data_IF_748092166155
#
_entry.id   IF_748092166155
#
_cell.length_a   1.000
_cell.length_b   1.000
_cell.length_c   1.000
_cell.angle_alpha   90.00
_cell.angle_beta   90.00
_cell.angle_gamma   90.00
#
_symmetry.space_group_name_H-M   'P 1'
#
loop_
_entity.id
_entity.type
_entity.pdbx_description
1 polymer ?
#
# COMPACT_ATOMS: atom_id res chain seq x y z
N UNK A 1 -7.18 27.40 1.64
CA UNK A 1 -7.45 26.40 3.20
C UNK A 1 -7.40 24.97 3.02
N UNK A 2 -7.15 24.59 3.65
CA UNK A 2 -7.15 23.18 3.66
C UNK A 2 -7.73 22.30 5.13
N UNK A 3 -7.86 20.86 4.63
CA UNK A 3 -8.54 20.20 5.63
C UNK A 3 -9.98 20.35 5.46
N UNK A 4 -10.63 19.73 6.84
CA UNK A 4 -11.76 19.75 6.35
C UNK A 4 -12.58 20.25 8.19
N UNK A 5 -14.03 21.02 7.79
CA UNK A 5 -14.99 21.59 8.97
C UNK A 5 -16.09 20.78 9.02
N UNK A 6 -16.65 21.07 10.15
CA UNK A 6 -18.28 20.29 10.06
C UNK A 6 -18.15 19.31 11.30
N UNK A 7 -19.76 19.66 12.08
CA UNK A 7 -19.98 18.27 13.54
C UNK A 7 -19.48 16.84 13.31
N UNK A 8 -19.59 16.71 11.98
CA UNK A 8 -19.24 14.70 11.66
C UNK A 8 -17.74 14.63 11.41
N UNK A 9 -16.73 15.51 11.02
CA UNK A 9 -15.05 15.55 11.05
C UNK A 9 -14.65 15.06 12.62
N UNK A 10 -13.49 14.18 12.72
CA UNK A 10 -13.07 13.76 13.13
C UNK A 10 -11.58 13.67 12.80
N UNK A 11 -10.70 13.54 14.06
CA UNK A 11 -9.23 13.08 13.92
C UNK A 11 -8.10 14.01 12.80
N UNK A 12 -9.24 15.01 11.87
CA UNK A 12 -8.71 16.13 11.02
C UNK A 12 -8.83 17.47 11.83
N UNK A 13 -8.52 18.41 11.19
CA UNK A 13 -8.39 20.12 11.17
C UNK A 13 -9.00 20.47 10.13
N UNK A 14 -9.83 21.76 10.31
CA UNK A 14 -9.73 22.73 9.01
C UNK A 14 -8.63 24.16 9.23
N UNK A 15 -7.82 24.59 8.32
CA UNK A 15 -6.90 25.94 8.35
C UNK A 15 -6.95 26.80 7.46
N UNK A 16 -7.26 27.86 7.59
CA UNK A 16 -7.39 28.81 6.64
C UNK A 16 -6.34 29.76 6.84
N UNK A 17 -5.71 30.51 5.83
CA UNK A 17 -4.62 31.17 6.06
C UNK A 17 -4.62 32.36 5.15
N UNK A 18 -4.63 33.49 5.62
CA UNK A 18 -5.15 34.99 4.89
C UNK A 18 -3.60 35.96 4.97
N UNK A 19 -2.82 35.77 4.02
CA UNK A 19 -1.61 36.70 3.61
C UNK A 19 -1.81 38.08 4.09
N UNK A 20 -0.56 38.32 4.82
CA UNK A 20 -0.85 40.06 5.17
C UNK A 20 0.62 40.40 4.80
N UNK A 21 0.39 41.98 4.50
CA UNK A 21 1.94 42.39 4.29
C UNK A 21 2.71 43.15 5.04
N UNK A 22 1.48 42.94 6.62
CA UNK A 22 2.25 43.71 7.77
C UNK A 22 1.70 43.48 9.01
N UNK A 23 1.90 43.56 9.98
CA UNK A 23 1.08 43.63 10.99
C UNK A 23 0.88 42.51 12.34
N UNK A 24 2.12 41.31 11.67
CA UNK A 24 2.52 40.26 12.29
C UNK A 24 2.00 38.79 12.41
N UNK A 25 1.89 37.57 13.08
CA UNK A 25 1.63 36.58 12.73
C UNK A 25 0.16 36.70 13.78
N UNK A 26 -0.68 36.14 13.78
CA UNK A 26 -1.94 36.09 14.24
C UNK A 26 -2.96 35.03 13.74
N UNK A 27 -2.84 33.97 15.63
CA UNK A 27 -3.12 32.92 15.55
C UNK A 27 -4.36 32.27 15.90
N UNK A 28 -5.42 31.84 15.63
CA UNK A 28 -6.32 31.60 16.19
C UNK A 28 -6.74 30.13 16.01
N UNK A 29 -7.47 29.32 17.65
CA UNK A 29 -7.15 27.62 17.10
C UNK A 29 -8.58 27.88 18.17
N UNK A 30 -9.33 27.49 17.42
CA UNK A 30 -10.63 26.16 18.29
C UNK A 30 -10.77 25.14 17.99
N UNK A 31 -10.48 24.51 19.18
CA UNK A 31 -10.17 22.73 19.43
C UNK A 31 -11.49 22.30 20.15
N UNK A 32 -11.75 21.01 19.69
CA UNK A 32 -12.59 20.14 20.87
C UNK A 32 -11.59 19.30 21.69
N UNK A 33 -10.92 19.38 21.65
CA UNK A 33 -9.42 18.81 22.55
C UNK A 33 -9.03 19.86 23.56
N UNK A 34 -9.61 21.27 23.82
CA UNK A 34 -9.09 22.39 24.28
C UNK A 34 -8.41 22.25 26.14
N UNK A 35 -9.72 21.10 26.32
CA UNK A 35 -9.38 20.94 27.91
C UNK A 35 -8.15 20.33 28.68
N UNK A 36 -7.37 19.21 27.77
CA UNK A 36 -6.61 17.89 27.48
C UNK A 36 -5.58 18.48 26.76
N UNK A 37 -5.59 18.52 25.65
CA UNK A 37 -4.41 18.97 24.78
C UNK A 37 -4.46 20.71 23.77
N UNK A 38 -5.35 21.18 24.69
CA UNK A 38 -5.39 22.92 23.46
C UNK A 38 -3.81 23.39 23.43
N UNK A 39 -3.12 23.28 24.49
CA UNK A 39 -1.84 24.36 24.56
C UNK A 39 -1.16 23.32 23.41
N UNK A 40 -1.13 21.80 23.15
CA UNK A 40 0.13 21.13 22.69
C UNK A 40 -0.55 21.45 20.82
N UNK A 41 -1.56 21.22 20.73
CA UNK A 41 -2.49 22.10 19.68
C UNK A 41 -1.97 23.25 18.83
N UNK A 42 -1.83 24.02 20.01
CA UNK A 42 -1.15 25.96 19.84
C UNK A 42 -0.01 25.54 19.33
N UNK A 43 0.87 24.61 20.04
CA UNK A 43 2.23 24.47 19.90
C UNK A 43 2.35 23.98 18.58
N UNK A 44 1.98 22.53 18.39
CA UNK A 44 2.01 22.36 17.15
C UNK A 44 1.81 23.23 15.54
N UNK A 45 0.71 24.41 15.81
CA UNK A 45 0.36 25.03 14.81
C UNK A 45 1.53 26.01 14.71
N UNK A 46 1.70 26.48 15.87
CA UNK A 46 2.82 27.45 15.99
C UNK A 46 4.22 27.32 15.65
N UNK A 47 4.78 26.61 15.82
CA UNK A 47 6.29 25.45 15.47
C UNK A 47 5.62 25.57 14.17
N UNK A 48 4.74 25.16 13.36
CA UNK A 48 4.65 24.37 12.05
C UNK A 48 4.19 25.86 10.97
N UNK A 49 4.54 27.02 11.82
CA UNK A 49 4.05 28.40 11.17
C UNK A 49 5.38 29.34 11.15
N UNK A 50 5.83 29.04 11.97
CA UNK A 50 7.76 29.72 12.49
C UNK A 50 8.38 28.45 11.56
N UNK A 51 8.32 27.59 11.58
CA UNK A 51 9.48 26.59 10.81
C UNK A 51 9.33 27.00 9.00
N UNK A 52 7.77 27.57 8.52
CA UNK A 52 7.36 27.81 7.51
C UNK A 52 7.54 29.50 7.24
N UNK A 53 8.14 29.82 8.08
CA UNK A 53 9.10 31.20 7.95
C UNK A 53 7.49 32.64 7.97
N UNK A 54 6.24 31.87 8.26
CA UNK A 54 5.32 33.00 8.38
C UNK A 54 5.12 33.95 9.35
N UNK A 55 5.58 35.21 8.69
CA UNK A 55 5.73 36.07 9.72
C UNK A 55 4.40 37.30 9.75
N UNK A 56 3.26 37.45 8.93
CA UNK A 56 2.36 38.60 8.31
C UNK A 56 1.29 37.32 7.69
N UNK A 57 0.38 37.25 8.36
CA UNK A 57 -0.80 36.25 8.28
C UNK A 57 -2.26 36.73 9.38
N UNK A 58 -2.92 35.76 8.78
CA UNK A 58 -3.91 35.73 10.11
C UNK A 58 -4.47 34.12 9.47
N UNK A 59 -4.59 33.23 10.64
CA UNK A 59 -4.33 31.72 10.65
C UNK A 59 -5.17 31.56 11.79
N UNK A 60 -6.65 30.64 10.82
CA UNK A 60 -7.68 30.04 11.61
C UNK A 60 -7.37 29.08 11.53
N UNK A 61 -7.47 28.03 12.53
CA UNK A 61 -7.71 26.90 12.87
C UNK A 61 -8.68 26.32 13.31
N UNK A 62 -9.74 25.42 13.44
CA UNK A 62 -10.66 24.38 13.41
C UNK A 62 -10.46 23.14 13.51
N UNK A 63 -9.96 22.39 15.03
CA UNK A 63 -9.50 21.07 15.18
C UNK A 63 -10.54 20.65 15.80
N UNK A 64 -10.62 19.38 15.12
CA UNK A 64 -11.62 17.79 15.81
C UNK A 64 -11.19 16.92 16.17
N UNK A 65 -9.76 16.94 16.91
CA UNK A 65 -9.01 16.15 17.50
C UNK A 65 -8.00 15.34 16.66
N UNK A 66 -7.00 16.27 16.02
CA UNK A 66 -6.05 16.24 14.78
C UNK A 66 -5.15 16.00 15.79
N UNK A 67 -4.35 14.76 15.04
CA UNK A 67 -2.52 14.74 15.96
C UNK A 67 -1.94 15.50 15.47
N UNK A 68 -0.54 15.25 15.85
CA UNK A 68 0.47 16.74 15.30
C UNK A 68 0.83 16.34 14.28
N UNK A 69 0.83 15.18 13.42
CA UNK A 69 1.08 14.78 11.93
C UNK A 69 0.23 15.36 10.95
N UNK A 70 -1.37 15.41 11.33
CA UNK A 70 -2.03 15.64 10.84
C UNK A 70 -1.96 17.51 10.72
N UNK A 71 -2.09 18.17 11.96
CA UNK A 71 -2.40 19.47 11.94
C UNK A 71 -1.30 20.03 11.47
N UNK A 72 0.29 19.72 11.58
CA UNK A 72 1.30 19.92 10.70
C UNK A 72 0.72 20.21 9.05
N UNK A 73 0.86 18.79 8.50
CA UNK A 73 -0.16 18.72 7.19
C UNK A 73 -1.01 19.60 6.76
N UNK A 74 -1.99 19.70 7.83
CA UNK A 74 -2.91 21.07 7.14
C UNK A 74 -2.73 22.67 7.35
N UNK A 75 -1.89 22.87 8.38
CA UNK A 75 -1.12 24.27 8.62
C UNK A 75 0.07 23.90 6.96
N UNK A 76 0.64 23.79 6.77
CA UNK A 76 1.71 23.72 5.49
C UNK A 76 0.82 23.58 4.32
N UNK A 77 -0.25 22.95 4.32
CA UNK A 77 -0.83 22.81 2.94
C UNK A 77 -1.87 24.26 2.56
N UNK A 78 -2.55 24.80 4.02
CA UNK A 78 -2.92 25.84 3.76
C UNK A 78 -1.92 27.05 3.62
N UNK A 79 -0.97 27.14 3.97
CA UNK A 79 -0.01 27.87 3.97
C UNK A 79 0.76 28.15 2.52
N UNK A 80 0.93 26.96 2.01
CA UNK A 80 1.51 26.81 0.67
C UNK A 80 0.37 27.64 -0.51
N UNK A 81 -0.95 26.72 -0.15
CA UNK A 81 -1.89 27.31 -0.59
C UNK A 81 -2.15 29.15 -0.74
N UNK A 82 -1.64 29.23 0.30
CA UNK A 82 -1.94 30.97 0.14
C UNK A 82 -0.35 31.54 -0.24
N UNK A 83 0.51 31.01 -1.04
CA UNK A 83 1.79 31.42 -1.78
C UNK A 83 2.64 31.90 -0.74
N UNK A 84 2.87 31.13 0.66
CA UNK A 84 3.39 31.22 1.87
C UNK A 84 4.30 30.14 1.97
N UNK A 85 5.82 29.87 2.20
CA UNK A 85 6.31 29.35 2.70
C UNK A 85 7.00 28.29 1.60
N UNK A 86 6.93 29.11 0.48
CA UNK A 86 8.20 28.23 -0.70
C UNK A 86 9.38 27.92 -0.60
N UNK A 87 9.72 26.97 -0.64
CA UNK A 87 10.95 25.78 -0.23
C UNK A 87 11.29 25.59 1.14
N UNK A 88 10.39 26.02 1.74
CA UNK A 88 10.14 25.42 3.53
C UNK A 88 9.77 24.56 3.32
N UNK A 89 9.54 23.52 4.88
CA UNK A 89 8.86 21.92 5.04
C UNK A 89 9.31 22.02 6.77
N UNK A 90 7.70 21.45 6.81
CA UNK A 90 8.09 20.83 8.70
C UNK A 90 7.50 19.87 8.64
N UNK A 91 8.48 18.52 9.17
CA UNK A 91 8.12 17.71 9.39
C UNK A 91 7.80 17.16 10.88
N UNK A 92 6.75 16.51 11.06
CA UNK A 92 6.93 15.80 12.76
C UNK A 92 8.43 15.04 13.35
N UNK A 93 8.09 14.44 14.50
CA UNK A 93 9.18 14.05 14.75
C UNK A 93 8.73 12.22 14.52
N UNK A 94 10.34 11.81 13.73
CA UNK A 94 9.84 10.10 13.55
C UNK A 94 9.13 9.16 14.81
N UNK A 95 7.65 8.63 14.30
CA UNK A 95 7.49 7.57 15.06
C UNK A 95 8.07 6.31 15.56
N UNK A 96 7.75 5.79 16.27
CA UNK A 96 7.98 4.41 16.47
C UNK A 96 8.30 3.55 15.50
N UNK A 97 7.44 3.39 14.38
CA UNK A 97 7.94 2.71 13.19
C UNK A 97 8.31 3.30 12.07
N UNK A 98 9.14 3.96 12.02
CA UNK A 98 10.22 5.06 10.89
C UNK A 98 11.54 4.35 11.26
N UNK A 99 11.87 4.15 10.14
CA UNK A 99 13.21 3.45 9.78
C UNK A 99 13.16 1.77 9.42
N UNK A 100 11.67 1.12 9.67
CA UNK A 100 11.50 0.08 9.53
C UNK A 100 11.85 -0.78 7.98
N UNK A 101 12.64 -1.64 8.33
CA UNK A 101 13.17 -2.40 7.05
C UNK A 101 12.28 -2.83 6.14
N UNK A 102 12.31 -2.47 5.11
CA UNK A 102 12.09 -2.86 3.97
C UNK A 102 12.46 -3.98 3.34
N UNK A 103 11.37 -5.42 3.13
CA UNK A 103 11.64 -6.99 2.83
C UNK A 103 10.79 -7.05 1.38
N UNK A 104 11.48 -7.51 0.39
CA UNK A 104 11.60 -7.80 -0.82
C UNK A 104 10.12 -8.97 -0.78
N UNK A 105 11.35 -10.19 -0.24
CA UNK A 105 10.28 -11.21 -0.40
C UNK A 105 9.48 -11.36 1.50
N UNK A 106 7.89 -11.40 1.19
CA UNK A 106 7.46 -11.40 2.03
C UNK A 106 5.68 -11.62 1.26
N UNK A 107 4.51 -11.95 2.36
CA UNK A 107 3.48 -11.91 1.98
C UNK A 107 2.80 -10.98 1.36
N UNK A 108 2.15 -10.91 1.01
CA UNK A 108 0.87 -9.46 0.11
C UNK A 108 -0.33 -10.23 -0.15
N UNK A 109 -0.74 -10.60 1.01
CA UNK A 109 -2.15 -11.30 1.04
C UNK A 109 -3.29 -10.27 0.61
N UNK A 110 -3.41 -9.25 1.87
CA UNK A 110 -4.27 -8.60 2.05
C UNK A 110 -3.16 -7.54 1.89
N UNK A 111 -3.66 -6.35 0.96
CA UNK A 111 -3.74 -4.81 1.09
C UNK A 111 -4.16 -4.00 1.47
N UNK A 112 -4.73 -3.34 2.43
CA UNK A 112 -5.26 -1.88 2.33
C UNK A 112 -5.82 -1.03 2.31
N UNK A 113 -6.67 -0.37 1.24
CA UNK A 113 -6.52 0.75 1.09
C UNK A 113 -7.42 1.88 1.97
N UNK A 114 -6.33 2.85 2.19
CA UNK A 114 -6.69 4.33 3.15
C UNK A 114 -6.53 5.36 2.13
N UNK A 115 -7.31 5.99 1.71
CA UNK A 115 -7.57 7.01 1.28
C UNK A 115 -6.43 8.59 2.19
N UNK A 116 -5.51 8.84 1.23
CA UNK A 116 -4.54 9.41 1.33
C UNK A 116 -5.12 11.32 2.33
N UNK A 117 -6.12 11.33 1.79
CA UNK A 117 -6.73 12.52 2.80
C UNK A 117 -7.89 12.14 3.90
N UNK A 118 -7.43 11.05 4.52
CA UNK A 118 -8.56 10.85 5.49
C UNK A 118 -7.52 10.28 6.76
N UNK A 119 -7.08 11.14 7.43
CA UNK A 119 -6.24 10.72 8.76
C UNK A 119 -6.39 9.88 9.71
N UNK A 120 -7.84 9.62 9.26
CA UNK A 120 -8.58 8.79 10.48
C UNK A 120 -8.88 7.30 10.42
N UNK A 121 -8.22 6.93 9.27
CA UNK A 121 -8.07 5.87 8.82
C UNK A 121 -6.68 5.39 8.60
N UNK A 122 -5.58 6.20 9.26
CA UNK A 122 -4.07 5.61 9.34
C UNK A 122 -3.82 4.78 10.96
N UNK A 123 -4.29 5.69 11.86
CA UNK A 123 -4.01 5.19 13.23
C UNK A 123 -4.32 3.82 13.63
N UNK A 124 -5.71 2.97 13.12
CA UNK A 124 -6.04 2.03 13.32
C UNK A 124 -5.77 1.06 12.61
N UNK A 125 -5.29 1.32 11.35
CA UNK A 125 -5.14 0.55 10.01
C UNK A 125 -4.34 -0.85 10.81
N UNK A 126 -3.29 -0.70 11.40
CA UNK A 126 -2.22 -2.03 11.98
C UNK A 126 -3.11 -2.70 13.09
N UNK A 127 -3.84 -2.17 13.52
CA UNK A 127 -4.81 -3.17 14.55
C UNK A 127 -5.46 -4.23 13.76
N UNK A 128 -5.58 -4.18 12.21
CA UNK A 128 -6.51 -5.03 11.15
C UNK A 128 -5.34 -6.01 10.46
N UNK A 129 -4.42 -6.18 10.98
CA UNK A 129 -3.42 -7.04 10.50
C UNK A 129 -3.34 -7.19 9.02
N UNK A 130 -3.43 -6.39 8.24
CA UNK A 130 -3.09 -6.71 6.73
C UNK A 130 -1.70 -6.72 6.70
N UNK A 131 -1.56 -7.59 5.71
CA UNK A 131 0.50 -7.87 5.21
C UNK A 131 0.84 -6.58 4.55
N UNK A 132 -0.10 -5.30 4.05
CA UNK A 132 0.59 -3.65 3.89
C UNK A 132 -1.05 -3.23 4.05
N UNK A 133 -0.22 -1.42 3.90
CA UNK A 133 -1.10 -0.62 3.82
C UNK A 133 -0.70 0.35 2.83
N UNK A 134 -1.85 0.88 2.15
CA UNK A 134 -1.68 1.19 0.92
C UNK A 134 -2.19 3.07 1.21
N UNK A 135 -1.15 3.67 1.19
CA UNK A 135 -1.84 5.31 1.50
C UNK A 135 -1.99 6.03 -0.03
N UNK A 136 -3.45 6.28 -0.08
CA UNK A 136 -3.60 6.24 -1.71
C UNK A 136 -3.57 7.85 -1.87
N UNK A 137 -3.42 8.20 -2.97
CA UNK A 137 -2.66 9.41 -3.85
C UNK A 137 -3.61 9.67 -4.81
N UNK A 138 -4.15 9.04 -5.27
CA UNK A 138 -4.44 8.54 -6.38
C UNK A 138 -6.11 8.81 -6.63
N UNK A 139 -6.77 7.95 -6.87
CA UNK A 139 -8.46 7.61 -7.27
C UNK A 139 -9.14 8.08 -5.99
N UNK A 140 -8.65 7.70 -4.72
CA UNK A 140 -9.26 8.39 -3.64
C UNK A 140 -9.53 9.64 -2.87
N UNK A 141 -8.50 10.48 -3.96
CA UNK A 141 -8.18 11.76 -3.70
C UNK A 141 -8.75 12.67 -5.30
N UNK A 142 -9.27 13.79 -4.67
CA UNK A 142 -10.18 14.26 -5.77
C UNK A 142 -8.55 15.32 -6.19
N UNK A 143 -8.55 16.02 -7.20
CA UNK A 143 -7.50 16.70 -7.73
C UNK A 143 -7.03 17.73 -7.31
N UNK A 144 -8.22 18.61 -6.77
CA UNK A 144 -8.01 19.52 -5.67
C UNK A 144 -7.18 19.67 -4.41
N UNK A 145 -7.37 18.23 -3.83
CA UNK A 145 -6.59 18.10 -2.65
C UNK A 145 -5.39 17.26 -2.84
N UNK A 146 -4.85 16.76 -4.04
CA UNK A 146 -3.89 15.80 -3.95
C UNK A 146 -2.50 16.50 -3.50
N UNK A 147 -2.66 17.86 -3.57
CA UNK A 147 -1.66 19.08 -2.53
C UNK A 147 -1.43 18.58 -1.25
N UNK A 148 -2.50 18.46 -0.20
CA UNK A 148 -2.88 18.29 0.63
C UNK A 148 -2.41 17.02 1.01
N UNK A 149 -3.32 16.31 0.34
CA UNK A 149 -2.81 14.19 1.13
C UNK A 149 -1.49 14.06 0.69
N UNK A 150 -0.62 14.50 0.06
CA UNK A 150 0.79 14.13 -0.20
C UNK A 150 1.84 14.83 0.97
N UNK A 151 1.16 15.91 1.29
CA UNK A 151 1.96 16.10 2.73
C UNK A 151 1.69 15.74 4.15
N UNK A 152 0.00 15.37 4.06
CA UNK A 152 -0.51 14.20 5.20
C UNK A 152 -0.01 12.68 5.26
N UNK A 153 -0.15 12.58 3.89
CA UNK A 153 1.15 10.89 3.63
C UNK A 153 2.12 10.85 4.10
N UNK A 154 2.78 12.03 3.67
CA UNK A 154 4.59 12.02 3.92
C UNK A 154 4.57 12.26 5.29
N UNK A 155 3.73 12.93 6.26
CA UNK A 155 3.41 13.26 7.87
C UNK A 155 3.50 11.81 8.09
N UNK A 156 2.06 11.18 7.96
CA UNK A 156 1.82 9.73 8.23
C UNK A 156 3.16 8.89 7.95
N UNK A 157 3.50 8.66 7.05
CA UNK A 157 4.97 7.92 7.19
C UNK A 157 5.41 7.92 8.34
N UNK A 158 6.03 9.07 8.35
CA UNK A 158 6.76 9.77 9.23
C UNK A 158 6.25 9.35 10.75
N UNK A 159 5.41 9.80 11.14
CA UNK A 159 4.62 9.60 12.38
C UNK A 159 4.20 8.49 13.09
N UNK A 160 3.49 8.20 12.21
CA UNK A 160 2.34 6.97 12.52
C UNK A 160 3.28 5.46 12.38
N UNK A 161 3.00 5.15 13.36
CA UNK A 161 3.32 2.94 13.47
C UNK A 161 1.98 2.41 12.90
N UNK A 162 2.79 1.71 12.15
CA UNK A 162 1.85 0.44 10.94
C UNK A 162 2.32 -0.60 11.28
N UNK A 163 3.15 -1.09 12.66
CA UNK A 163 3.49 -1.98 13.30
C UNK A 163 4.23 -3.10 11.96
N UNK A 164 3.95 -4.40 11.83
CA UNK A 164 4.91 -4.90 11.08
C UNK A 164 4.30 -4.94 9.02
N UNK A 165 3.17 -3.83 8.79
CA UNK A 165 2.77 -3.94 7.63
C UNK A 165 3.38 -3.23 6.88
N UNK A 166 3.49 -3.77 5.50
CA UNK A 166 4.45 -2.94 4.53
C UNK A 166 3.89 -1.42 4.15
N UNK A 167 4.09 -0.78 4.42
CA UNK A 167 4.24 0.53 3.91
C UNK A 167 4.52 1.30 2.55
N UNK A 168 3.07 0.97 2.22
CA UNK A 168 2.68 1.10 0.51
C UNK A 168 2.35 2.54 0.58
N UNK A 169 2.68 3.29 -0.34
CA UNK A 169 2.02 4.47 -0.86
C UNK A 169 1.41 4.29 -2.56
N UNK A 170 0.30 4.79 -3.07
CA UNK A 170 -0.18 4.79 -4.45
C UNK A 170 0.22 6.14 -5.33
N UNK A 171 1.17 6.43 -5.86
CA UNK A 171 1.23 8.14 -6.46
C UNK A 171 0.44 8.25 -7.65
N UNK A 172 0.14 9.15 -7.89
CA UNK A 172 -0.54 9.68 -8.73
C UNK A 172 0.53 9.23 -10.51
N UNK A 173 0.35 9.22 -11.58
CA UNK A 173 0.38 9.10 -12.86
C UNK A 173 1.17 10.28 -12.83
N UNK A 174 2.19 9.65 -14.04
CA UNK A 174 2.93 10.97 -14.95
C UNK A 174 3.83 12.04 -13.47
N UNK A 175 3.96 13.00 -14.13
CA UNK A 175 4.80 14.26 -13.60
C UNK A 175 4.32 14.57 -12.02
N UNK A 176 2.97 14.32 -11.52
CA UNK A 176 3.00 14.45 -10.58
C UNK A 176 2.75 13.12 -9.59
N UNK A 177 3.04 11.94 -10.24
CA UNK A 177 3.59 11.04 -9.39
C UNK A 177 4.99 11.24 -8.94
N UNK A 178 5.87 11.92 -9.88
CA UNK A 178 7.06 12.26 -9.68
C UNK A 178 7.53 12.86 -8.25
N UNK A 179 6.30 13.79 -7.92
CA UNK A 179 6.41 14.83 -6.83
C UNK A 179 5.88 13.93 -5.61
N UNK A 180 4.97 13.26 -5.82
CA UNK A 180 4.51 12.05 -4.77
C UNK A 180 6.04 11.11 -4.22
N UNK A 181 7.08 10.85 -5.24
CA UNK A 181 7.83 10.12 -5.01
C UNK A 181 8.90 10.87 -4.17
N UNK A 182 9.27 12.04 -4.46
CA UNK A 182 10.02 13.37 -3.68
C UNK A 182 9.50 13.15 -2.39
N UNK A 183 8.74 13.23 -2.32
CA UNK A 183 7.76 13.37 -1.01
C UNK A 183 7.57 12.12 0.28
N UNK A 184 7.49 11.17 -0.29
CA UNK A 184 7.56 10.17 0.28
C UNK A 184 8.60 8.82 0.74
N UNK A 185 9.40 8.86 -0.22
CA UNK A 185 10.53 8.36 -0.02
C UNK A 185 11.78 8.75 0.68
N UNK A 186 11.80 9.98 0.94
CA UNK A 186 12.26 10.28 2.06
C UNK A 186 11.93 9.88 3.82
N UNK A 187 10.68 9.46 3.76
CA UNK A 187 9.84 9.22 4.64
C UNK A 187 9.75 7.45 5.08
N UNK A 188 10.81 6.71 4.48
CA UNK A 188 10.52 5.63 4.63
C UNK A 188 9.40 4.48 4.12
N UNK A 189 9.33 4.67 2.93
CA UNK A 189 8.01 4.09 2.34
C UNK A 189 8.71 2.77 1.68
N UNK A 190 8.18 1.73 1.92
CA UNK A 190 8.48 0.45 1.92
C UNK A 190 8.64 0.08 0.12
N UNK A 191 7.17 0.75 -0.45
CA UNK A 191 6.69 0.22 -1.83
C UNK A 191 5.35 0.89 -2.25
N UNK A 192 5.99 1.80 -3.56
CA UNK A 192 5.31 2.27 -4.21
C UNK A 192 4.40 1.33 -5.35
N UNK A 193 3.48 1.71 -5.39
CA UNK A 193 2.40 1.33 -6.66
C UNK A 193 2.24 2.79 -7.33
N UNK A 194 2.72 2.11 -8.95
CA UNK A 194 2.69 2.78 -9.85
C UNK A 194 1.01 2.62 -10.41
N UNK A 195 0.34 3.13 -10.44
CA UNK A 195 -0.84 3.41 -11.42
C UNK A 195 -1.27 3.93 -12.97
N UNK A 196 -1.98 3.11 -13.92
CA UNK A 196 -1.87 3.64 -15.13
C UNK A 196 -1.00 3.22 -15.98
N UNK A 197 -0.32 1.76 -15.72
CA UNK A 197 1.32 1.31 -16.66
C UNK A 197 1.00 0.76 -17.52
N UNK A 198 1.46 1.40 -18.62
CA UNK A 198 1.36 1.28 -20.27
C UNK A 198 2.56 0.96 -21.08
N UNK A 199 3.81 0.89 -20.20
CA UNK A 199 4.81 0.75 -20.74
C UNK A 199 5.95 0.73 -19.83
N UNK A 200 7.40 -0.14 -19.78
CA UNK A 200 8.41 -0.24 -18.97
C UNK A 200 9.49 1.16 -18.63
N UNK A 201 8.85 2.19 -19.53
CA UNK A 201 9.70 3.38 -19.45
C UNK A 201 8.87 3.94 -18.52
N UNK A 202 7.72 3.89 -17.80
CA UNK A 202 6.87 4.65 -16.98
C UNK A 202 7.38 4.09 -15.22
N UNK A 203 7.64 2.89 -15.36
CA UNK A 203 8.22 2.06 -14.31
C UNK A 203 9.70 2.71 -14.37
N UNK A 204 10.38 2.98 -15.00
CA UNK A 204 11.91 3.00 -14.89
C UNK A 204 12.03 4.30 -14.45
N UNK A 205 11.36 5.37 -15.44
CA UNK A 205 11.18 6.82 -14.67
C UNK A 205 11.35 6.92 -12.96
N UNK A 206 10.05 6.15 -12.41
CA UNK A 206 9.82 6.12 -11.39
C UNK A 206 11.04 5.39 -10.47
N UNK A 207 11.44 4.46 -10.83
CA UNK A 207 12.07 3.98 -10.40
C UNK A 207 14.04 4.61 -10.17
N UNK A 208 14.18 5.67 -11.42
CA UNK A 208 15.44 6.15 -11.34
C UNK A 208 14.91 7.31 -10.19
N UNK A 209 13.90 8.57 -10.36
CA UNK A 209 13.36 9.23 -9.64
C UNK A 209 13.87 8.72 -8.24
N UNK A 210 13.01 7.27 -7.60
CA UNK A 210 13.13 6.95 -6.37
C UNK A 210 14.53 6.61 -6.27
N UNK A 211 15.21 6.63 -6.67
CA UNK A 211 16.41 5.89 -6.58
C UNK A 211 17.43 7.65 -6.55
N UNK A 212 17.38 8.22 -7.19
CA UNK A 212 17.79 9.67 -6.60
C UNK A 212 17.60 10.34 -5.54
N UNK A 213 15.95 10.49 -4.95
CA UNK A 213 15.37 10.87 -4.10
C UNK A 213 16.21 9.74 -2.72
N UNK A 214 16.17 8.29 -2.55
CA UNK A 214 16.85 7.40 -1.65
C UNK A 214 18.44 7.86 -1.37
N UNK A 215 19.22 8.16 -2.41
CA UNK A 215 20.59 8.23 -2.42
C UNK A 215 20.89 9.58 -1.80
N UNK A 216 20.24 10.82 -2.34
CA UNK A 216 20.07 12.01 -1.54
C UNK A 216 19.55 12.01 -0.37
N UNK A 217 18.45 11.13 -0.08
CA UNK A 217 18.16 10.94 1.37
C UNK A 217 18.97 10.69 2.44
N UNK A 218 20.26 9.70 1.95
CA UNK A 218 21.15 8.78 2.72
C UNK A 218 20.12 7.24 3.35
N UNK A 219 18.90 7.37 2.26
CA UNK A 219 18.43 6.12 2.68
C UNK A 219 19.10 5.07 2.28
N UNK A 220 19.33 3.87 3.18
CA UNK A 220 20.34 2.18 2.79
C UNK A 220 18.93 1.39 2.21
N UNK A 221 17.72 0.93 2.62
CA UNK A 221 17.15 0.53 2.15
C UNK A 221 16.22 0.78 0.44
N UNK A 222 16.31 -0.64 -0.37
CA UNK A 222 15.18 0.18 -1.64
C UNK A 222 14.13 0.36 -1.04
N UNK A 223 13.48 0.73 -2.00
CA UNK A 223 12.23 0.86 -2.53
C UNK A 223 11.48 0.46 -3.56
N UNK A 224 11.00 -0.26 -3.35
CA UNK A 224 9.97 -1.43 -4.18
C UNK A 224 9.11 -0.89 -4.87
N UNK A 225 8.92 -1.54 -6.19
CA UNK A 225 7.86 -1.03 -7.20
C UNK A 225 6.75 -2.01 -7.23
N UNK A 226 5.49 -1.70 -7.77
CA UNK A 226 4.40 -2.57 -8.22
C UNK A 226 3.62 -1.60 -8.82
N UNK A 227 3.67 -2.08 -10.08
CA UNK A 227 2.95 -1.86 -11.06
C UNK A 227 1.59 -2.23 -10.67
N UNK A 228 0.47 -1.29 -11.74
CA UNK A 228 -0.68 -1.63 -11.56
C UNK A 228 -1.13 -1.97 -13.10
N UNK A 229 -1.66 -2.61 -13.41
CA UNK A 229 -1.86 -2.84 -14.78
C UNK A 229 -3.51 -2.63 -15.08
N UNK A 230 -3.48 -2.00 -15.58
CA UNK A 230 -5.27 -1.45 -15.98
C UNK A 230 -5.88 -0.52 -17.16
N UNK A 231 -5.29 -1.37 -17.68
CA UNK A 231 -5.67 -0.85 -19.33
C UNK A 231 -5.67 -2.40 -20.51
N UNK A 232 -6.03 -1.93 -21.64
CA UNK A 232 -5.89 -2.95 -22.69
C UNK A 232 -4.31 -3.26 -23.03
N UNK A 233 -3.98 -1.95 -22.91
CA UNK A 233 -2.03 -1.80 -23.75
C UNK A 233 -1.51 -2.14 -22.10
N UNK A 234 -1.70 -2.14 -21.15
CA UNK A 234 -0.89 -2.40 -20.59
C UNK A 234 -1.11 -4.02 -20.14
N UNK A 235 -1.78 -4.61 -20.51
CA UNK A 235 -2.24 -5.85 -20.51
C UNK A 235 -1.03 -6.51 -21.68
N UNK A 236 -1.21 -5.98 -22.76
CA UNK A 236 -0.32 -6.57 -24.08
C UNK A 236 1.76 -6.33 -23.50
N UNK A 237 1.94 -5.23 -22.51
CA UNK A 237 3.20 -4.79 -22.17
C UNK A 237 3.76 -5.24 -21.05
N UNK A 238 2.35 -6.41 -20.21
CA UNK A 238 2.25 -6.38 -18.37
C UNK A 238 3.85 -7.37 -18.29
N UNK A 239 4.38 -8.47 -19.26
CA UNK A 239 5.78 -8.87 -19.17
C UNK A 239 6.66 -8.24 -19.09
N UNK A 240 6.47 -7.01 -19.88
CA UNK A 240 7.93 -5.96 -20.06
C UNK A 240 7.88 -4.74 -19.01
N UNK A 241 6.78 -4.69 -18.30
CA UNK A 241 6.36 -3.98 -17.28
C UNK A 241 7.14 -4.42 -15.86
N UNK A 242 6.36 -5.90 -15.70
CA UNK A 242 7.09 -6.37 -14.85
C UNK A 242 8.69 -6.73 -14.52
N UNK A 243 9.30 -6.71 -15.95
CA UNK A 243 10.74 -6.78 -16.28
C UNK A 243 11.47 -5.30 -15.71
N UNK A 244 10.83 -4.33 -15.83
CA UNK A 244 11.76 -2.99 -16.27
C UNK A 244 12.46 -2.47 -15.24
N UNK A 245 12.05 -3.01 -13.65
CA UNK A 245 12.90 -2.79 -12.65
C UNK A 245 13.31 -3.76 -11.74
N UNK A 246 14.83 -4.11 -11.26
CA UNK A 246 14.67 -5.34 -10.36
C UNK A 246 14.20 -5.01 -9.02
N UNK A 247 13.77 -3.83 -9.06
CA UNK A 247 13.07 -3.47 -7.59
C UNK A 247 11.12 -3.38 -8.09
N UNK A 248 10.96 -3.85 -9.05
CA UNK A 248 9.74 -4.93 -9.10
C UNK A 248 9.76 -5.94 -8.82
N UNK A 249 9.05 -6.22 -7.42
CA UNK A 249 8.36 -7.11 -6.31
C UNK A 249 7.05 -7.64 -6.55
N UNK A 250 5.86 -7.35 -7.29
CA UNK A 250 5.10 -7.49 -7.56
C UNK A 250 4.13 -6.54 -9.11
N UNK A 251 3.42 -7.69 -9.17
CA UNK A 251 2.49 -7.05 -10.54
C UNK A 251 0.84 -6.86 -9.98
N UNK A 252 0.37 -5.71 -10.51
CA UNK A 252 -1.37 -6.07 -9.40
C UNK A 252 -2.28 -5.38 -11.06
N UNK A 253 -3.68 -6.19 -11.20
CA UNK A 253 -4.43 -5.78 -12.00
C UNK A 253 -5.61 -5.01 -11.04
N UNK A 254 -6.12 -3.59 -11.75
CA UNK A 254 -6.70 -2.72 -11.24
C UNK A 254 -8.09 -3.04 -12.43
N UNK A 255 -8.78 -3.89 -12.39
CA UNK A 255 -10.38 -4.19 -12.97
C UNK A 255 -11.29 -3.09 -13.34
N UNK A 256 -11.64 -2.30 -12.30
CA UNK A 256 -12.49 -1.05 -12.75
C UNK A 256 -12.14 -0.15 -13.88
N UNK A 257 -10.81 0.40 -14.03
CA UNK A 257 -10.28 0.42 -15.15
C UNK A 257 -9.97 0.34 -16.39
N UNK A 258 -9.44 -1.20 -16.30
CA UNK A 258 -9.26 -2.11 -16.97
C UNK A 258 -10.80 -2.26 -18.07
N UNK A 259 -12.28 -2.52 -17.04
CA UNK A 259 -13.44 -2.67 -17.65
C UNK A 259 -13.73 -1.46 -18.22
N UNK A 260 -13.25 -0.45 -17.80
CA UNK A 260 -13.57 1.03 -18.93
C UNK A 260 -13.02 0.93 -19.47
N UNK A 261 -11.57 1.08 -20.09
CA UNK A 261 -10.83 1.21 -21.37
C UNK A 261 -11.27 0.09 -22.57
N UNK A 262 -11.71 -1.38 -21.88
CA UNK A 262 -12.42 -2.33 -23.05
C UNK A 262 -13.62 -1.87 -23.33
N UNK A 263 -14.48 -1.20 -22.75
CA UNK A 263 -15.86 -0.90 -22.17
C UNK A 263 -16.77 -1.79 -22.34
N UNK A 264 -16.16 -2.36 -21.32
CA UNK A 264 -16.92 -3.89 -21.13
C UNK A 264 -17.74 -3.42 -19.40
N UNK A 265 -18.87 -3.95 -18.91
CA UNK A 265 -18.96 -4.31 -17.32
C UNK A 265 -18.47 -4.96 -16.95
N UNK A 266 -17.85 -4.65 -15.47
CA UNK A 266 -17.22 -5.32 -14.70
C UNK A 266 -18.76 -6.45 -13.99
N UNK A 267 -17.87 -8.08 -14.10
CA UNK A 267 -19.34 -8.65 -13.82
C UNK A 267 -18.99 -9.37 -12.00
N UNK A 268 -19.66 -10.33 -11.74
CA UNK A 268 -19.43 -11.23 -10.55
C UNK A 268 -18.38 -12.32 -11.01
N UNK A 269 -18.66 -13.12 -12.24
CA UNK A 269 -18.12 -14.38 -13.42
C UNK A 269 -16.69 -13.86 -13.63
N UNK A 270 -16.88 -12.64 -13.98
CA UNK A 270 -15.23 -12.15 -14.01
C UNK A 270 -14.95 -12.06 -16.14
N UNK A 271 -15.58 -12.98 -16.73
CA UNK A 271 -15.42 -13.69 -17.87
C UNK A 271 -14.71 -12.36 -18.68
N UNK A 272 -15.31 -11.22 -19.05
CA UNK A 272 -14.56 -9.71 -19.23
C UNK A 272 -12.96 -9.64 -18.89
N UNK A 273 -12.56 -10.04 -17.80
CA UNK A 273 -11.41 -10.08 -17.13
C UNK A 273 -10.31 -11.38 -17.06
N UNK A 274 -10.92 -12.20 -17.39
CA UNK A 274 -10.41 -13.38 -17.45
C UNK A 274 -8.95 -13.19 -18.44
N UNK A 275 -8.83 -13.12 -19.27
CA UNK A 275 -7.77 -13.15 -20.47
C UNK A 275 -6.57 -11.81 -19.55
N UNK A 276 -7.31 -10.79 -19.06
CA UNK A 276 -6.35 -10.04 -18.39
C UNK A 276 -5.37 -10.41 -16.93
N UNK A 277 -6.54 -10.83 -16.47
CA UNK A 277 -5.76 -11.59 -15.24
C UNK A 277 -5.13 -13.20 -15.25
N UNK A 278 -5.37 -13.69 -16.30
CA UNK A 278 -4.21 -14.87 -16.99
C UNK A 278 -2.87 -14.35 -17.47
N UNK A 279 -3.19 -12.94 -18.75
CA UNK A 279 -1.98 -11.86 -18.65
C UNK A 279 -0.70 -11.62 -17.89
N UNK A 280 -1.50 -11.16 -16.30
CA UNK A 280 -1.23 -9.94 -15.28
C UNK A 280 -0.49 -11.59 -14.67
N UNK A 281 -0.48 -12.71 -14.38
CA UNK A 281 -0.21 -14.52 -13.54
C UNK A 281 1.09 -14.09 -14.14
N UNK A 282 1.11 -14.65 -15.51
CA UNK A 282 1.64 -15.19 -16.44
C UNK A 282 3.07 -13.87 -16.68
N UNK A 283 2.45 -13.06 -17.06
CA UNK A 283 4.09 -12.11 -16.89
C UNK A 283 4.56 -11.77 -15.63
N UNK A 284 3.72 -11.85 -14.38
CA UNK A 284 4.46 -11.45 -12.68
C UNK A 284 5.31 -13.25 -12.97
N UNK A 285 4.90 -14.30 -13.19
CA UNK A 285 5.16 -15.10 -12.95
C UNK A 285 6.51 -15.78 -13.30
N UNK A 286 6.87 -15.21 -14.64
CA UNK A 286 7.78 -14.98 -16.19
C UNK A 286 9.00 -13.98 -15.63
N UNK A 287 8.31 -13.18 -14.78
CA UNK A 287 9.35 -12.19 -14.25
C UNK A 287 9.83 -12.47 -12.89
N UNK A 288 9.24 -13.11 -12.55
CA UNK A 288 9.84 -13.82 -10.49
C UNK A 288 9.34 -12.94 -9.75
N UNK A 289 8.49 -12.62 -10.08
CA UNK A 289 7.86 -11.63 -8.93
C UNK A 289 6.18 -11.95 -8.90
N UNK A 290 5.56 -10.99 -7.48
CA UNK A 290 4.25 -12.04 -7.12
C UNK A 290 2.81 -10.86 -7.72
N UNK A 291 1.68 -12.34 -8.40
CA UNK A 291 0.72 -11.63 -9.28
C UNK A 291 -0.18 -11.19 -8.20
N UNK A 292 -0.92 -10.07 -7.55
CA UNK A 292 -1.99 -9.26 -7.10
C UNK A 292 -3.11 -8.71 -7.71
N UNK A 293 -4.37 -9.74 -6.79
CA UNK A 293 -5.64 -9.30 -7.70
C UNK A 293 -6.34 -8.28 -7.41
N UNK A 294 -6.65 -7.38 -8.20
CA UNK A 294 -8.04 -6.51 -7.92
C UNK A 294 -8.41 -6.54 -6.68
N UNK A 295 -9.42 -5.41 -5.99
CA UNK A 295 -10.40 -5.21 -5.21
C UNK A 295 -11.20 -5.72 -5.15
N UNK A 296 -12.24 -5.92 -4.10
CA UNK A 296 -13.93 -6.53 -4.04
C UNK A 296 -14.37 -5.13 -3.54
N UNK A 297 -15.70 -4.60 -4.30
CA UNK A 297 -15.96 -3.47 -3.69
C UNK A 297 -17.01 -3.69 -3.31
N UNK A 298 -18.11 -4.69 -3.29
CA UNK A 298 -18.84 -5.14 -2.02
C UNK A 298 -18.53 -5.33 -0.42
N UNK A 299 -18.75 -4.23 0.18
CA UNK A 299 -17.99 -4.60 1.51
C UNK A 299 -18.88 -5.53 2.17
N UNK A 300 -20.45 -5.74 2.18
CA UNK A 300 -21.35 -6.36 2.93
C UNK A 300 -21.23 -8.00 2.43
N UNK A 301 -20.80 -7.90 1.12
CA UNK A 301 -20.67 -9.87 0.46
C UNK A 301 -19.66 -10.51 0.87
N UNK A 302 -19.99 -10.72 2.12
CA UNK A 302 -18.81 -11.29 2.56
C UNK A 302 -18.19 -13.17 1.88
N UNK A 303 -19.06 -13.58 1.44
CA UNK A 303 -19.08 -14.96 0.43
C UNK A 303 -18.85 -14.53 -0.58
N UNK A 304 -19.71 -13.60 -1.42
CA UNK A 304 -18.70 -13.23 -2.70
C UNK A 304 -17.22 -12.89 -2.84
N UNK A 305 -16.70 -12.03 -1.81
CA UNK A 305 -15.13 -12.05 -1.19
C UNK A 305 -14.64 -13.67 -1.61
N UNK A 306 -15.11 -14.67 -0.43
CA UNK A 306 -14.48 -15.31 -0.32
C UNK A 306 -14.48 -16.34 -1.75
N UNK A 307 -15.52 -16.16 -2.32
CA UNK A 307 -15.15 -17.00 -3.70
C UNK A 307 -14.50 -16.12 -4.60
N UNK A 308 -14.73 -15.13 -4.88
CA UNK A 308 -13.75 -14.34 -5.82
C UNK A 308 -12.39 -14.47 -5.37
N UNK A 309 -11.67 -14.48 -3.86
CA UNK A 309 -10.19 -14.80 -3.76
C UNK A 309 -10.04 -16.30 -3.91
N UNK A 310 -10.99 -17.55 -3.58
CA UNK A 310 -10.74 -19.01 -4.23
C UNK A 310 -9.98 -19.07 -5.16
N UNK A 311 -10.70 -18.12 -6.26
CA UNK A 311 -10.62 -18.13 -7.89
C UNK A 311 -9.76 -17.27 -8.27
N UNK A 312 -9.64 -16.28 -7.77
CA UNK A 312 -7.76 -15.84 -7.75
C UNK A 312 -6.89 -16.68 -7.75
N UNK A 313 -7.11 -17.01 -6.37
CA UNK A 313 -6.02 -18.03 -5.68
C UNK A 313 -5.75 -19.56 -7.17
N UNK A 314 -7.00 -19.76 -7.50
CA UNK A 314 -7.15 -20.92 -9.00
C UNK A 314 -6.50 -20.72 -9.84
N UNK A 315 -6.67 -19.18 -10.53
CA UNK A 315 -5.39 -18.39 -11.30
C UNK A 315 -4.13 -18.70 -11.19
N UNK A 316 -3.95 -18.42 -10.27
CA UNK A 316 -2.17 -18.35 -9.62
C UNK A 316 -1.84 -16.89 -8.55
N UNK A 317 -2.72 -15.76 -8.45
CA UNK A 317 -2.72 -14.91 -7.77
C UNK A 317 -2.24 -15.28 -6.28
N UNK A 318 -1.83 -14.47 -5.72
CA UNK A 318 -1.09 -14.41 -4.24
C UNK A 318 -1.57 -13.60 -2.99
N UNK A 319 -2.71 -12.99 -3.59
CA UNK A 319 -3.28 -11.61 -2.69
C UNK A 319 -4.16 -10.67 -3.38
N UNK A 320 -4.76 -9.72 -2.69
CA UNK A 320 -6.02 -8.92 -3.23
C UNK A 320 -5.71 -7.54 -2.49
N UNK A 321 -6.54 -6.64 -3.18
CA UNK A 321 -6.70 -5.29 -2.75
C UNK A 321 -7.66 -5.42 -1.32
N UNK A 322 -7.98 -4.97 -0.61
CA UNK A 322 -8.76 -4.49 0.59
C UNK A 322 -9.30 -3.12 0.64
N UNK A 323 -10.50 -2.99 0.35
CA UNK A 323 -11.39 -1.31 0.35
C UNK A 323 -11.32 -1.49 1.81
N UNK A 324 -11.81 -2.17 3.10
CA UNK A 324 -12.06 -2.42 4.05
C UNK A 324 -11.89 -3.20 5.14
N UNK A 325 -11.47 -2.98 6.01
CA UNK A 325 -10.79 -3.44 7.15
C UNK A 325 -11.42 -5.15 7.25
N UNK A 326 -12.86 -5.29 7.47
CA UNK A 326 -13.49 -6.67 7.51
C UNK A 326 -13.34 -7.59 6.83
N UNK A 327 -12.62 -7.12 5.28
CA UNK A 327 -11.99 -8.10 4.50
C UNK A 327 -10.53 -8.72 4.28
N UNK A 328 -9.65 -8.10 5.70
CA UNK A 328 -8.73 -8.93 5.56
C UNK A 328 -8.67 -10.23 6.13
N UNK A 329 -9.68 -10.57 7.19
CA UNK A 329 -9.64 -12.02 7.72
C UNK A 329 -9.75 -13.11 6.76
N UNK A 330 -10.77 -12.65 5.77
CA UNK A 330 -11.54 -13.17 4.52
C UNK A 330 -10.22 -13.48 3.40
N UNK A 331 -9.75 -12.75 3.24
CA UNK A 331 -8.55 -12.59 2.39
C UNK A 331 -7.34 -13.76 2.89
N UNK A 332 -6.89 -13.13 3.80
CA UNK A 332 -5.96 -14.31 4.55
C UNK A 332 -6.63 -15.63 4.41
N UNK A 333 -7.45 -15.83 4.89
CA UNK A 333 -8.29 -17.44 5.21
C UNK A 333 -7.94 -17.87 3.44
N UNK A 334 -8.81 -17.11 2.78
CA UNK A 334 -8.63 -17.61 1.16
C UNK A 334 -7.59 -17.64 0.36
N UNK A 335 -6.38 -16.94 0.79
CA UNK A 335 -5.20 -17.35 0.23
C UNK A 335 -4.38 -17.90 1.04
N UNK A 336 -4.30 -18.43 2.30
CA UNK A 336 -3.97 -19.44 2.78
C UNK A 336 -3.82 -21.12 2.60
N UNK A 337 -2.88 -21.76 2.52
CA UNK A 337 -3.13 -23.35 2.41
C UNK A 337 -4.35 -23.70 3.14
N UNK A 338 -4.67 -24.47 2.79
CA UNK A 338 -6.17 -25.56 3.60
C UNK A 338 -5.58 -26.55 4.72
N UNK A 339 -6.40 -27.43 5.37
CA UNK A 339 -5.70 -27.94 6.26
C UNK A 339 -5.41 -29.53 4.99
N UNK A 340 -6.61 -29.73 4.07
CA UNK A 340 -6.45 -30.68 3.26
C UNK A 340 -5.35 -30.30 2.14
N UNK A 341 -5.00 -29.53 1.73
CA UNK A 341 -3.84 -28.88 0.79
C UNK A 341 -2.48 -28.98 1.06
N UNK A 342 -2.42 -28.84 2.95
CA UNK A 342 -1.18 -28.51 3.44
C UNK A 342 -0.92 -29.99 4.10
N UNK A 343 -1.76 -30.75 4.35
CA UNK A 343 -1.71 -32.42 4.10
C UNK A 343 -1.09 -33.21 3.49
N UNK A 344 -1.91 -33.07 2.12
CA UNK A 344 -1.27 -33.49 1.12
C UNK A 344 0.05 -33.08 0.78
N UNK A 345 0.19 -31.82 1.10
CA UNK A 345 2.01 -31.52 0.45
C UNK A 345 2.95 -31.67 1.34
N UNK A 346 2.86 -32.03 2.57
CA UNK A 346 3.09 -32.50 3.77
C UNK A 346 3.92 -34.20 3.09
N UNK A 347 2.44 -34.78 2.70
CA UNK A 347 3.00 -36.25 2.42
C UNK A 347 4.08 -36.59 0.93
N UNK A 348 3.62 -35.58 0.39
CA UNK A 348 4.42 -35.36 -0.92
C UNK A 348 5.27 -35.22 -1.10
N UNK A 349 5.80 -34.30 0.20
CA UNK A 349 7.09 -33.66 0.54
C UNK A 349 8.28 -35.04 1.50
N UNK A 350 7.46 -35.45 2.59
CA UNK A 350 8.19 -36.75 3.04
C UNK A 350 8.24 -37.49 2.12
N UNK A 351 7.60 -38.08 1.32
CA UNK A 351 7.82 -38.89 0.05
C UNK A 351 9.18 -38.15 -0.72
N UNK A 352 9.00 -37.47 -0.77
CA UNK A 352 10.45 -36.69 -2.10
C UNK A 352 11.48 -37.41 -0.94
N UNK A 353 11.74 -36.54 0.05
CA UNK A 353 12.58 -36.01 0.73
C UNK A 353 13.56 -37.53 1.15
N UNK A 354 12.15 -39.06 1.23
CA UNK A 354 12.93 -39.88 1.39
C UNK A 354 13.34 -40.40 0.27
N UNK A 355 13.19 -40.29 -0.97
CA UNK A 355 13.67 -40.73 -2.61
C UNK A 355 14.91 -40.43 -2.76
N UNK A 356 15.29 -39.27 -2.17
CA UNK A 356 16.15 -38.51 -2.71
C UNK A 356 17.52 -38.89 -1.62
N UNK A 357 17.41 -39.00 -0.28
CA UNK A 357 17.63 -39.93 0.80
C UNK A 357 18.10 -42.15 0.12
N UNK A 358 16.97 -42.00 -0.37
CA UNK A 358 17.18 -43.54 -1.28
C UNK A 358 18.01 -43.97 -2.63
N UNK A 359 18.36 -42.34 -3.10
CA UNK A 359 19.25 -42.33 -4.66
C UNK A 359 18.09 -42.36 -5.34
N UNK A 360 16.46 -42.68 -5.20
CA UNK A 360 16.02 -43.10 -5.82
C UNK A 360 15.03 -41.44 -7.13
N UNK A 361 15.43 -41.56 -8.49
CA UNK A 361 14.67 -40.32 -9.54
C UNK A 361 13.47 -40.31 -9.48
N UNK A 362 12.87 -41.49 -8.91
CA UNK A 362 11.10 -41.28 -9.05
C UNK A 362 10.33 -41.51 -7.48
N UNK A 363 9.32 -40.48 -7.30
CA UNK A 363 8.62 -40.18 -6.13
C UNK A 363 7.67 -40.86 -6.14
N UNK A 364 7.64 -41.84 -5.25
CA UNK A 364 5.90 -42.63 -5.33
C UNK A 364 5.61 -42.58 -3.53
N UNK A 365 4.01 -42.19 -4.00
CA UNK A 365 3.24 -41.97 -2.91
C UNK A 365 1.95 -42.83 -3.22
N UNK A 366 1.89 -44.00 -2.23
CA UNK A 366 0.88 -45.17 -2.47
C UNK A 366 1.38 -46.36 -3.26
N UNK A 367 0.42 -45.66 -4.27
CA UNK A 367 0.92 -46.55 -5.70
C UNK A 367 0.67 -45.89 -7.10
N UNK A 368 0.85 -44.54 -6.53
CA UNK A 368 0.97 -43.40 -7.71
C UNK A 368 2.13 -42.70 -7.53
N UNK A 369 2.86 -42.57 -8.73
CA UNK A 369 4.11 -41.63 -8.74
C UNK A 369 3.62 -40.26 -9.11
N UNK A 370 4.93 -39.36 -8.18
CA UNK A 370 4.74 -37.87 -8.14
C UNK A 370 5.90 -37.49 -9.18
N UNK A 371 5.16 -36.26 -10.07
CA UNK A 371 6.39 -36.07 -11.10
C UNK A 371 6.77 -34.75 -10.14
N UNK A 372 8.25 -34.45 -10.75
CA UNK A 372 8.50 -33.17 -10.46
C UNK A 372 7.92 -31.77 -10.17
N UNK A 373 7.18 -31.45 -10.87
CA UNK A 373 5.76 -30.31 -11.19
C UNK A 373 5.16 -30.42 -9.36
N UNK A 374 4.96 -31.82 -9.18
CA UNK A 374 3.68 -31.97 -8.29
C UNK A 374 4.46 -31.57 -6.89
N UNK A 375 5.80 -31.98 -6.76
CA UNK A 375 6.87 -31.83 -5.96
C UNK A 375 7.08 -30.49 -5.77
N UNK A 376 7.28 -29.76 -6.73
CA UNK A 376 7.48 -28.39 -6.25
C UNK A 376 6.76 -27.30 -5.60
N UNK A 377 5.17 -27.75 -6.55
CA UNK A 377 3.86 -27.09 -5.50
C UNK A 377 3.92 -27.30 -3.86
N UNK A 378 4.06 -28.44 -3.46
CA UNK A 378 3.78 -29.32 -2.36
C UNK A 378 5.13 -28.18 -1.65
N UNK A 379 6.18 -28.61 -2.09
CA UNK A 379 7.67 -27.53 -1.36
C UNK A 379 6.67 -26.18 -1.15
N UNK A 380 6.27 -25.60 -1.99
CA UNK A 380 6.06 -24.14 -1.69
C UNK A 380 4.86 -23.79 -1.37
N UNK A 381 4.17 -24.96 -1.07
CA UNK A 381 2.53 -25.27 -0.38
C UNK A 381 2.88 -25.13 1.33
N UNK A 382 3.98 -26.06 1.70
CA UNK A 382 4.49 -26.38 2.84
C UNK A 382 5.46 -25.44 3.30
N UNK A 383 6.26 -24.42 2.66
CA UNK A 383 6.95 -23.48 2.68
C UNK A 383 6.26 -22.20 3.49
N UNK A 384 4.80 -22.14 2.58
CA UNK A 384 3.94 -21.35 2.40
C UNK A 384 3.74 -21.60 4.48
N UNK A 385 2.86 -22.17 4.47
CA UNK A 385 2.04 -22.89 5.87
C UNK A 385 2.69 -22.78 7.02
N UNK A 386 4.50 -22.97 6.83
CA UNK A 386 5.51 -23.04 7.75
C UNK A 386 5.31 -21.64 8.36
N UNK A 387 5.38 -20.98 7.29
CA UNK A 387 5.79 -19.28 7.57
C UNK A 387 4.32 -18.35 8.02
N UNK A 388 3.50 -19.52 7.59
CA UNK A 388 1.62 -18.90 8.67
C UNK A 388 1.73 -19.33 9.76
N UNK A 389 2.87 -20.48 10.14
CA UNK A 389 2.39 -21.07 11.58
C UNK A 389 1.18 -22.12 11.52
N UNK A 390 0.75 -22.47 10.15
CA UNK A 390 -0.22 -23.95 10.11
C UNK A 390 0.44 -25.09 10.41
N UNK A 391 1.83 -25.01 10.77
CA UNK A 391 2.63 -26.38 10.62
C UNK A 391 3.13 -26.33 11.80
N UNK A 392 3.12 -27.57 12.81
CA UNK A 392 4.06 -27.55 14.10
C UNK A 392 5.06 -27.05 13.93
N UNK A 393 5.89 -27.00 14.65
CA UNK A 393 7.86 -26.94 14.78
C UNK A 393 7.91 -28.75 14.83
N UNK A 394 9.14 -28.78 13.72
CA UNK A 394 9.48 -30.28 13.68
C UNK A 394 8.02 -31.58 12.59
N UNK A 395 7.38 -31.12 12.31
CA UNK A 395 6.28 -31.69 11.53
C UNK A 395 7.04 -32.79 10.14
N UNK A 396 8.10 -32.79 10.19
CA UNK A 396 8.70 -33.86 9.83
C UNK A 396 9.33 -34.86 10.14
N UNK A 397 9.11 -34.68 11.35
CA UNK A 397 9.76 -36.28 12.49
C UNK A 397 8.66 -36.75 13.08
N UNK A 398 7.18 -36.35 12.93
CA UNK A 398 5.97 -36.49 12.94
C UNK A 398 5.01 -37.20 11.97
#
# INVERSE_FOLDING_TARGET
EAGRRGEKVRSDCWVQVEPKGRGGLKLSVATKVEAMYGDAVRATCAKTLESLGVRHAVVTVEDYGALDFVLAARVEAAVKRAGLGEGLTFLPEPGPGFGAKAVRERFRRSRLYLPGNEPKFFLNAALHEPDGVILDLEDSVAPAEKDAARLLVRNALRAVDFGSCERMVRINQGARGLLDVEAVVPQNVHLLLIPKVESAEQVRAVDERAEEVRKASGLKAPVHLMPIIESALGCFHALDIAQASPRVVALTIGLEDYTADIGAQRTQEGRESFWARSVVVNAARAAGVTPIDTVFSDVSDVEGLRRACLEAKSLGFEGKGCIHPRQVPVVHEAFAPSAEETERAKRIVLAFEKAEEEGLGVVALGSKMIDPPVVKRALRTVKMAEALGLLPKGWRKS
#
